data_IF_935419737057
#
_entry.id   IF_935419737057
#
_cell.length_a   1.000
_cell.length_b   1.000
_cell.length_c   1.000
_cell.angle_alpha   90.00
_cell.angle_beta   90.00
_cell.angle_gamma   90.00
#
_symmetry.space_group_name_H-M   'P 1'
#
loop_
_entity.id
_entity.type
_entity.pdbx_description
1 polymer ?
#
# COMPACT_ATOMS: atom_id res chain seq x y z
N UNK A 1 -19.79 -18.30 -11.99
CA UNK A 1 -21.07 -17.85 -11.19
C UNK A 1 -20.82 -17.67 -9.40
N UNK A 2 -21.59 -16.26 -9.18
CA UNK A 2 -20.15 -15.76 -8.56
C UNK A 2 -18.71 -14.63 -8.22
N UNK A 3 -19.14 -13.17 -9.09
CA UNK A 3 -17.95 -12.20 -8.87
C UNK A 3 -17.83 -12.12 -7.50
N UNK A 4 -16.63 -12.28 -6.69
CA UNK A 4 -16.40 -12.54 -6.13
C UNK A 4 -16.08 -10.98 -6.01
N UNK A 5 -16.57 -9.60 -5.87
CA UNK A 5 -16.58 -8.38 -5.44
C UNK A 5 -15.55 -8.09 -4.54
N UNK A 6 -14.29 -8.11 -4.72
CA UNK A 6 -13.16 -7.34 -4.13
C UNK A 6 -13.63 -6.75 -2.65
N UNK A 7 -13.32 -7.21 -1.53
CA UNK A 7 -13.32 -6.22 -0.42
C UNK A 7 -13.22 -4.83 -0.76
N UNK A 8 -12.49 -4.39 -0.64
CA UNK A 8 -11.94 -2.97 -1.31
C UNK A 8 -12.67 -2.59 -2.07
N UNK A 9 -13.70 -2.91 -3.23
CA UNK A 9 -14.96 -2.53 -3.99
C UNK A 9 -15.95 -2.54 -2.99
N UNK A 10 -16.25 -3.43 -2.02
CA UNK A 10 -17.49 -3.50 -1.28
C UNK A 10 -17.52 -2.90 0.23
N UNK A 11 -16.22 -2.43 0.31
CA UNK A 11 -16.11 -1.17 1.22
C UNK A 11 -16.13 -0.23 1.16
N UNK A 12 -15.56 0.16 -0.43
CA UNK A 12 -15.85 1.38 -1.16
C UNK A 12 -17.96 2.26 -1.23
N UNK A 13 -18.52 0.93 -2.23
CA UNK A 13 -19.59 0.66 -2.28
C UNK A 13 -20.28 1.02 -0.66
N UNK A 14 -20.22 0.43 0.31
CA UNK A 14 -20.47 0.42 1.60
C UNK A 14 -20.56 1.97 2.15
N UNK A 15 -19.26 2.69 1.93
CA UNK A 15 -18.88 4.26 2.33
C UNK A 15 -19.59 5.06 1.38
N UNK A 16 -19.86 5.09 -0.12
CA UNK A 16 -20.94 5.41 -0.38
C UNK A 16 -21.87 5.14 -0.55
N UNK A 17 -22.57 4.42 0.02
CA UNK A 17 -24.16 3.94 0.42
C UNK A 17 -24.59 4.73 1.78
N UNK A 18 -23.70 4.73 2.70
CA UNK A 18 -23.75 5.10 4.01
C UNK A 18 -23.89 7.13 3.87
N UNK A 19 -22.72 7.36 2.84
CA UNK A 19 -22.86 8.71 3.00
C UNK A 19 -24.34 9.71 2.00
N UNK A 20 -24.92 8.32 1.12
CA UNK A 20 -25.85 8.73 0.12
C UNK A 20 -27.15 8.61 1.38
N UNK A 21 -27.20 7.75 2.40
CA UNK A 21 -28.22 7.84 3.02
C UNK A 21 -28.05 8.84 4.02
N UNK A 22 -27.02 9.28 4.63
CA UNK A 22 -27.13 10.72 5.52
C UNK A 22 -27.68 11.95 4.60
N UNK A 23 -26.87 11.94 3.54
CA UNK A 23 -27.20 13.20 2.62
C UNK A 23 -29.05 13.16 2.56
N UNK A 24 -29.60 11.92 2.78
CA UNK A 24 -31.21 11.94 2.61
C UNK A 24 -32.01 12.02 3.29
N UNK A 25 -31.52 12.58 3.92
CA UNK A 25 -32.45 13.39 5.89
C UNK A 25 -32.35 14.69 5.53
N UNK A 26 -32.03 15.65 4.73
CA UNK A 26 -32.11 16.62 4.86
C UNK A 26 -33.33 17.43 4.36
N UNK A 27 -34.60 17.79 5.67
CA UNK A 27 -35.77 17.88 5.41
C UNK A 27 -36.07 18.65 4.05
N UNK A 28 -36.85 18.40 2.91
CA UNK A 28 -36.78 19.40 1.71
C UNK A 28 -38.86 19.47 2.31
N UNK A 29 -39.42 20.43 2.69
CA UNK A 29 -40.73 21.48 2.29
C UNK A 29 -40.67 21.87 1.12
N UNK A 30 -41.07 21.18 -0.17
CA UNK A 30 -41.54 21.44 -1.09
C UNK A 30 -41.60 20.82 -2.61
N UNK A 31 -42.42 20.02 -3.13
CA UNK A 31 -42.26 19.24 -4.03
C UNK A 31 -42.48 19.76 -5.13
N UNK A 32 -40.95 20.02 -5.89
CA UNK A 32 -41.21 20.59 -7.64
C UNK A 32 -40.32 19.00 -8.31
N UNK A 33 -41.38 18.54 -9.06
CA UNK A 33 -41.14 17.13 -10.06
C UNK A 33 -40.01 17.63 -10.67
N UNK A 34 -38.84 16.52 -10.48
CA UNK A 34 -37.82 17.12 -12.10
C UNK A 34 -38.19 16.04 -13.26
N UNK A 35 -38.14 17.19 -14.51
CA UNK A 35 -38.37 16.13 -15.60
C UNK A 35 -37.12 15.85 -16.21
N UNK A 36 -37.67 15.01 -17.29
CA UNK A 36 -36.99 13.58 -18.21
C UNK A 36 -35.16 13.68 -18.47
N UNK A 37 -34.95 15.27 -18.31
CA UNK A 37 -33.68 15.72 -18.69
C UNK A 37 -32.87 16.00 -17.90
N UNK A 38 -33.09 15.52 -16.29
CA UNK A 38 -32.17 15.26 -15.61
C UNK A 38 -31.82 13.93 -15.02
N UNK A 39 -32.24 13.32 -14.97
CA UNK A 39 -32.16 12.07 -15.70
C UNK A 39 -31.30 10.98 -16.54
N UNK A 40 -31.05 11.86 -18.03
CA UNK A 40 -29.79 12.14 -18.45
C UNK A 40 -28.45 12.16 -18.39
N UNK A 41 -28.77 13.04 -17.44
CA UNK A 41 -27.22 13.87 -17.20
C UNK A 41 -26.54 13.23 -16.33
N UNK A 42 -27.55 12.27 -15.43
CA UNK A 42 -26.80 11.24 -14.10
C UNK A 42 -26.06 10.05 -14.63
N UNK A 43 -26.64 9.59 -16.19
CA UNK A 43 -26.32 8.11 -16.74
C UNK A 43 -25.18 8.45 -17.69
N UNK A 44 -25.14 9.67 -18.02
CA UNK A 44 -23.93 10.06 -18.87
C UNK A 44 -22.63 10.59 -18.25
N UNK A 45 -22.46 10.45 -16.50
CA UNK A 45 -21.77 10.72 -16.17
C UNK A 45 -21.26 9.34 -15.38
N UNK A 46 -21.46 8.17 -15.54
CA UNK A 46 -21.58 6.90 -15.17
C UNK A 46 -20.47 5.89 -16.34
N UNK A 47 -20.91 6.32 -17.63
CA UNK A 47 -20.29 6.13 -18.47
C UNK A 47 -19.17 6.04 -19.53
N UNK A 48 -18.46 6.97 -19.04
CA UNK A 48 -16.56 7.69 -18.64
C UNK A 48 -16.28 7.12 -18.40
N UNK A 49 -16.28 6.79 -17.09
CA UNK A 49 -15.39 5.81 -16.03
C UNK A 49 -15.09 4.84 -16.18
N UNK A 50 -14.85 4.26 -17.45
CA UNK A 50 -14.87 3.10 -17.71
C UNK A 50 -13.50 2.54 -18.20
N UNK A 51 -12.59 2.52 -17.92
CA UNK A 51 -10.95 2.55 -18.29
C UNK A 51 -10.15 2.82 -16.94
N UNK A 52 -9.25 2.05 -16.68
CA UNK A 52 -8.03 2.23 -15.39
C UNK A 52 -7.66 3.44 -15.27
N UNK A 53 -7.71 4.11 -14.51
CA UNK A 53 -6.72 5.07 -13.61
C UNK A 53 -8.03 5.98 -13.09
N UNK A 54 -7.68 6.39 -11.63
CA UNK A 54 -8.65 6.82 -10.71
C UNK A 54 -8.44 8.51 -10.95
N UNK A 55 -9.45 8.89 -12.16
CA UNK A 55 -9.27 10.20 -12.55
C UNK A 55 -10.72 10.71 -12.07
N UNK A 56 -10.21 11.72 -10.97
CA UNK A 56 -11.09 12.68 -10.58
C UNK A 56 -11.99 13.69 -10.81
N UNK A 57 -12.97 13.17 -11.56
CA UNK A 57 -14.07 14.10 -12.43
C UNK A 57 -14.28 14.94 -11.05
N UNK A 58 -13.84 16.11 -11.34
CA UNK A 58 -14.45 17.13 -10.12
C UNK A 58 -16.25 17.20 -10.43
N UNK A 59 -16.97 16.38 -10.69
CA UNK A 59 -18.21 16.98 -10.21
C UNK A 59 -18.07 17.83 -9.22
N UNK A 60 -17.89 19.39 -8.98
CA UNK A 60 -18.02 19.88 -7.91
C UNK A 60 -19.31 20.11 -7.29
N UNK A 61 -19.50 19.64 -6.78
CA UNK A 61 -20.54 19.24 -4.86
C UNK A 61 -20.50 20.61 -4.75
N UNK A 62 -21.53 21.47 -4.71
CA UNK A 62 -21.25 22.85 -4.13
C UNK A 62 -20.95 22.66 -2.62
N UNK A 63 -19.74 22.90 -2.08
CA UNK A 63 -19.69 22.96 -0.82
C UNK A 63 -18.28 22.32 -0.21
N UNK A 64 -17.87 21.34 -0.94
CA UNK A 64 -16.43 21.10 -0.42
C UNK A 64 -14.74 21.94 -0.69
N UNK A 65 -14.04 21.77 0.41
CA UNK A 65 -12.61 22.76 -0.14
C UNK A 65 -12.04 21.76 -0.86
N UNK A 66 -11.43 22.55 -1.96
CA UNK A 66 -10.21 21.53 -2.57
C UNK A 66 -9.26 21.19 -2.00
N UNK A 67 -9.15 21.65 -0.64
CA UNK A 67 -7.52 21.66 0.41
C UNK A 67 -8.17 20.46 1.08
N UNK A 68 -9.67 20.19 1.42
CA UNK A 68 -9.87 18.95 2.62
C UNK A 68 -9.80 18.13 1.72
N UNK A 69 -10.76 17.62 0.25
CA UNK A 69 -9.73 16.58 -0.79
C UNK A 69 -8.92 16.32 -0.92
N UNK A 70 -8.10 16.82 -1.30
CA UNK A 70 -6.63 16.70 -1.18
C UNK A 70 -6.12 15.98 0.27
N UNK A 71 -6.36 16.62 1.50
CA UNK A 71 -6.16 16.27 2.75
C UNK A 71 -6.69 14.74 3.13
N UNK A 72 -8.06 14.53 2.69
CA UNK A 72 -8.71 13.38 2.69
C UNK A 72 -8.22 12.22 2.01
N UNK A 73 -7.52 12.64 0.46
CA UNK A 73 -6.72 11.51 -0.25
C UNK A 73 -5.70 11.30 0.22
N UNK A 74 -4.85 12.13 1.26
CA UNK A 74 -3.02 12.13 1.27
C UNK A 74 -3.51 11.14 3.24
N UNK A 75 -4.83 11.66 3.36
CA UNK A 75 -4.89 10.40 4.92
C UNK A 75 -4.98 9.09 4.29
N UNK A 76 -5.85 8.78 3.43
CA UNK A 76 -6.52 7.58 3.38
C UNK A 76 -5.58 6.74 2.38
N UNK A 77 -4.21 7.71 1.81
CA UNK A 77 -3.46 6.47 1.09
C UNK A 77 -2.37 6.04 2.33
N UNK A 78 -2.24 7.32 3.13
CA UNK A 78 -1.34 6.92 4.19
C UNK A 78 -1.57 5.77 5.14
N UNK A 79 -3.03 5.70 5.25
CA UNK A 79 -3.40 4.86 6.25
C UNK A 79 -3.53 3.58 5.66
N UNK A 80 -3.68 3.43 4.06
CA UNK A 80 -3.53 2.27 3.78
C UNK A 80 -2.17 1.55 3.70
N UNK A 81 -0.99 2.40 3.31
CA UNK A 81 -0.06 2.16 2.84
C UNK A 81 0.83 1.65 4.58
N UNK A 82 0.78 2.54 5.54
CA UNK A 82 1.32 2.19 6.64
C UNK A 82 0.65 1.14 7.32
N UNK A 83 -0.94 1.14 7.17
CA UNK A 83 -1.73 -0.03 8.20
C UNK A 83 -1.86 -1.35 7.27
N UNK A 84 -2.36 -1.30 6.42
CA UNK A 84 -2.66 -2.69 5.53
C UNK A 84 -1.45 -2.81 4.84
N UNK A 85 -0.57 -1.83 4.36
CA UNK A 85 0.50 -2.60 3.32
C UNK A 85 1.72 -3.27 4.15
N UNK A 86 2.45 -2.26 4.99
CA UNK A 86 3.12 -2.53 5.86
C UNK A 86 2.90 -2.68 7.30
N UNK A 87 1.63 -3.19 7.49
CA UNK A 87 0.93 -3.38 9.35
C UNK A 87 1.70 -2.96 10.20
N UNK A 88 2.01 -1.34 10.08
CA UNK A 88 2.16 -0.32 10.91
C UNK A 88 0.84 0.47 11.61
N UNK A 89 1.01 1.31 12.61
CA UNK A 89 -0.23 2.32 12.83
C UNK A 89 -0.29 3.34 12.49
N UNK A 90 -0.99 4.32 12.24
CA UNK A 90 -0.78 6.13 12.49
C UNK A 90 -1.03 6.12 14.01
N UNK A 91 -0.14 7.02 14.51
CA UNK A 91 -0.23 7.55 15.57
C UNK A 91 -0.57 8.98 15.98
N UNK A 92 -1.43 9.89 17.26
CA UNK A 92 -1.17 10.86 17.06
C UNK A 92 -2.47 11.82 16.03
N UNK A 93 -2.11 12.90 16.38
CA UNK A 93 -2.70 13.87 15.55
C UNK A 93 -2.07 14.06 14.09
N UNK A 94 -2.45 13.67 12.73
CA UNK A 94 -1.97 14.20 11.90
C UNK A 94 -1.87 15.53 11.49
N UNK A 95 -0.72 16.21 11.13
CA UNK A 95 -0.75 17.42 10.37
C UNK A 95 -0.22 17.57 8.48
N UNK A 96 -1.23 18.66 8.45
CA UNK A 96 -1.27 18.80 6.80
C UNK A 96 -1.23 20.08 6.44
N UNK A 97 -1.01 20.44 5.08
CA UNK A 97 -0.81 21.96 4.84
C UNK A 97 -0.47 21.82 3.30
N UNK A 98 -0.76 22.59 2.61
CA UNK A 98 -0.54 23.00 1.16
C UNK A 98 0.49 23.85 1.44
N UNK A 99 1.40 24.07 0.40
CA UNK A 99 2.71 25.08 0.64
C UNK A 99 3.30 24.75 -1.36
N UNK A 100 3.87 26.13 -1.51
CA UNK A 100 5.09 26.19 -2.31
C UNK A 100 6.27 26.62 -1.65
N UNK A 101 7.41 25.73 -2.63
CA UNK A 101 8.70 26.07 -2.72
C UNK A 101 9.33 25.74 -0.92
N UNK A 102 10.48 25.70 -0.78
CA UNK A 102 10.81 24.93 0.72
C UNK A 102 9.72 25.47 1.64
N UNK A 103 9.65 24.53 2.14
CA UNK A 103 9.03 24.35 3.78
C UNK A 103 9.67 23.36 4.54
N UNK A 104 9.26 23.50 6.09
CA UNK A 104 9.49 23.06 6.95
C UNK A 104 7.96 22.70 7.90
N UNK A 105 7.56 21.79 8.57
CA UNK A 105 6.97 21.10 9.91
C UNK A 105 6.87 20.72 10.88
N UNK A 106 7.27 21.22 11.54
CA UNK A 106 7.48 20.49 13.38
C UNK A 106 5.92 19.84 13.47
N UNK A 107 6.30 18.39 13.62
CA UNK A 107 5.48 17.64 14.48
C UNK A 107 6.38 17.64 16.04
N UNK A 108 5.33 17.82 16.88
CA UNK A 108 5.13 17.69 18.44
C UNK A 108 5.54 16.53 19.09
N UNK A 109 6.10 16.53 20.51
CA UNK A 109 6.50 15.32 21.07
C UNK A 109 6.01 14.28 20.75
N UNK A 110 6.79 13.42 20.27
CA UNK A 110 6.33 11.63 20.24
C UNK A 110 5.45 10.95 20.32
N UNK A 111 4.06 10.82 20.61
CA UNK A 111 3.50 9.75 21.36
C UNK A 111 3.98 8.65 21.97
N UNK A 112 3.74 7.89 22.97
CA UNK A 112 4.07 6.91 23.65
C UNK A 112 3.46 6.01 22.19
N UNK A 113 4.22 4.97 22.25
CA UNK A 113 4.32 3.78 21.71
C UNK A 113 4.66 4.16 19.73
N UNK A 114 4.59 5.30 19.54
CA UNK A 114 5.61 5.90 18.42
C UNK A 114 6.78 5.83 18.25
N UNK A 115 7.39 4.52 17.16
CA UNK A 115 8.94 4.95 16.92
C UNK A 115 9.37 5.54 15.29
N UNK A 116 8.12 6.40 14.66
CA UNK A 116 8.36 6.25 12.99
C UNK A 116 7.61 7.88 12.93
N UNK A 117 8.09 8.48 11.60
CA UNK A 117 7.79 9.47 11.19
C UNK A 117 7.31 9.03 9.97
N UNK A 118 5.63 8.91 9.71
CA UNK A 118 5.13 8.78 7.90
C UNK A 118 5.06 9.66 7.63
N UNK A 119 4.91 10.51 5.88
CA UNK A 119 5.16 11.67 5.78
C UNK A 119 4.26 10.61 4.27
N UNK A 120 3.35 12.04 3.69
CA UNK A 120 3.00 11.24 2.41
C UNK A 120 2.29 12.90 1.77
N UNK A 121 2.88 13.17 0.35
CA UNK A 121 2.48 14.55 -0.74
C UNK A 121 2.09 14.37 -1.87
N UNK A 122 1.58 15.01 -2.00
CA UNK A 122 1.08 14.95 -3.66
C UNK A 122 1.74 16.47 -4.43
N UNK A 123 2.08 16.30 -5.58
CA UNK A 123 2.61 17.51 -6.61
C UNK A 123 1.24 17.91 -7.31
N UNK A 124 1.17 19.31 -6.19
CA UNK A 124 -0.04 20.01 -7.41
C UNK A 124 0.70 20.60 -8.54
N UNK A 125 1.47 21.26 -8.69
CA UNK A 125 1.98 22.06 -9.44
C UNK A 125 3.58 21.72 -9.72
N UNK A 126 4.22 21.52 -10.90
CA UNK A 126 5.79 21.40 -10.96
C UNK A 126 6.20 20.14 -10.55
N UNK A 127 7.67 20.59 -9.75
CA UNK A 127 8.56 19.11 -9.78
C UNK A 127 8.43 18.88 -8.00
N UNK A 128 8.63 17.47 -8.09
CA UNK A 128 8.50 16.53 -6.55
C UNK A 128 9.55 17.35 -5.32
N UNK A 129 8.99 17.72 -4.33
CA UNK A 129 9.95 18.19 -3.45
C UNK A 129 10.87 17.11 -3.09
N UNK A 130 11.84 17.17 -2.38
CA UNK A 130 13.03 16.35 -1.89
C UNK A 130 12.71 16.41 -0.12
N UNK A 131 11.92 15.21 0.11
CA UNK A 131 11.86 14.93 1.83
C UNK A 131 12.57 14.75 2.67
N UNK A 132 12.97 14.83 3.54
CA UNK A 132 13.75 14.97 4.64
C UNK A 132 13.21 14.91 6.19
N UNK A 133 13.56 13.64 7.21
CA UNK A 133 13.22 14.00 8.48
C UNK A 133 14.20 14.40 9.25
N UNK A 134 14.21 14.76 10.72
CA UNK A 134 15.77 15.66 10.76
C UNK A 134 16.64 15.40 10.29
N UNK A 135 16.73 16.38 9.16
CA UNK A 135 17.71 15.89 8.17
C UNK A 135 18.54 15.07 7.64
N UNK A 136 17.70 13.65 7.55
CA UNK A 136 18.08 12.52 6.76
C UNK A 136 16.50 12.20 5.68
N UNK A 137 17.22 12.17 4.19
CA UNK A 137 16.87 11.76 3.13
C UNK A 137 15.68 11.29 3.34
N UNK A 138 14.39 11.13 3.31
CA UNK A 138 13.07 9.48 3.26
C UNK A 138 13.82 8.65 2.00
N UNK A 139 13.69 7.89 2.38
CA UNK A 139 13.31 6.68 0.85
C UNK A 139 11.58 6.61 0.91
N UNK A 140 11.64 6.75 -0.23
CA UNK A 140 9.77 6.49 -0.46
C UNK A 140 9.67 6.65 -2.13
N UNK A 141 8.80 6.85 -2.15
CA UNK A 141 7.87 7.05 -3.49
C UNK A 141 7.57 8.15 -4.21
N UNK A 142 7.94 8.82 -5.41
CA UNK A 142 8.08 10.27 -5.59
C UNK A 142 6.53 10.27 -5.90
N UNK A 143 6.42 11.20 -5.79
CA UNK A 143 4.52 12.07 -6.37
C UNK A 143 5.35 12.29 -8.13
N UNK A 144 4.60 11.69 -8.84
CA UNK A 144 4.58 12.13 -10.53
C UNK A 144 4.23 13.42 -10.67
N UNK A 145 4.68 13.77 -11.94
CA UNK A 145 4.07 15.03 -12.40
C UNK A 145 2.57 14.54 -13.18
N UNK A 146 1.59 15.37 -12.90
CA UNK A 146 0.20 15.42 -12.82
C UNK A 146 -0.60 15.14 -14.56
N UNK A 147 0.64 15.42 -15.45
CA UNK A 147 0.53 15.14 -16.90
C UNK A 147 1.05 13.96 -17.26
N UNK A 148 2.00 13.30 -15.92
CA UNK A 148 2.28 11.72 -16.84
C UNK A 148 1.39 10.49 -15.90
N UNK A 149 0.30 9.93 -16.58
CA UNK A 149 -0.31 9.03 -16.86
C UNK A 149 0.58 7.88 -15.55
N UNK A 150 1.49 7.44 -16.36
CA UNK A 150 2.17 6.88 -15.79
C UNK A 150 2.89 6.37 -14.50
N UNK A 151 2.98 7.34 -13.84
CA UNK A 151 2.95 8.19 -12.58
C UNK A 151 2.56 8.31 -10.95
N UNK A 152 2.80 7.74 -10.03
CA UNK A 152 2.52 7.59 -8.80
C UNK A 152 1.82 9.19 -8.31
N UNK A 153 0.16 9.43 -8.27
CA UNK A 153 -0.40 10.94 -7.84
C UNK A 153 0.19 11.44 -6.49
N UNK A 154 1.01 10.55 -5.75
CA UNK A 154 1.52 10.64 -4.61
C UNK A 154 2.59 9.91 -3.91
N UNK A 155 3.43 10.99 -3.41
CA UNK A 155 4.95 9.69 -2.82
C UNK A 155 4.23 10.05 -1.20
N UNK A 156 4.79 8.67 -0.42
CA UNK A 156 5.08 8.64 0.54
C UNK A 156 6.55 7.90 0.95
N UNK A 157 6.47 8.31 2.11
CA UNK A 157 7.37 7.26 3.27
C UNK A 157 7.15 7.16 4.31
N UNK A 158 7.91 6.14 5.20
CA UNK A 158 7.44 5.79 6.66
C UNK A 158 9.46 5.93 6.95
N UNK A 159 9.66 6.97 7.75
CA UNK A 159 11.20 6.82 8.19
C UNK A 159 11.58 6.73 10.11
N UNK A 160 12.39 5.87 10.05
CA UNK A 160 12.36 5.41 11.81
C UNK A 160 12.91 6.45 12.40
N UNK A 161 12.64 6.65 14.04
CA UNK A 161 12.81 7.67 14.70
C UNK A 161 13.39 7.75 16.10
N UNK A 162 14.54 7.26 15.82
CA UNK A 162 15.67 7.15 17.28
C UNK A 162 15.22 8.26 18.07
N UNK A 163 15.07 9.87 17.73
CA UNK A 163 15.06 10.91 18.70
C UNK A 163 12.99 10.66 19.34
N UNK A 164 13.61 11.13 20.85
CA UNK A 164 12.09 11.28 21.39
C UNK A 164 11.68 12.59 21.73
N UNK A 165 12.01 14.40 20.91
CA UNK A 165 12.12 15.15 20.80
C UNK A 165 10.86 15.41 19.80
N UNK A 166 10.62 17.13 19.27
CA UNK A 166 10.51 17.66 18.43
C UNK A 166 10.67 17.48 17.05
N UNK A 167 10.35 16.81 16.25
CA UNK A 167 10.96 16.33 14.93
C UNK A 167 10.40 16.96 14.02
N UNK A 168 11.54 17.40 12.70
CA UNK A 168 11.23 18.09 11.90
C UNK A 168 11.12 17.78 10.28
N UNK A 169 10.30 17.84 9.51
CA UNK A 169 9.81 17.37 8.47
C UNK A 169 10.12 18.21 7.28
N UNK A 170 11.37 18.49 6.60
CA UNK A 170 11.68 19.55 5.51
C UNK A 170 11.45 18.95 4.16
N UNK A 171 10.67 19.86 3.58
CA UNK A 171 10.26 19.81 1.94
C UNK A 171 11.04 20.88 0.94
N UNK A 172 11.83 20.38 -0.17
CA UNK A 172 12.89 21.30 -0.60
C UNK A 172 12.67 21.42 -1.97
N UNK A 173 11.94 22.45 -2.30
CA UNK A 173 11.43 22.68 -3.64
C UNK A 173 11.73 23.88 -4.38
N UNK A 174 11.25 23.86 -5.64
CA UNK A 174 11.37 25.57 -6.59
C UNK A 174 10.26 26.00 -5.94
N UNK A 175 10.52 27.51 -5.94
CA UNK A 175 9.57 28.72 -5.55
C UNK A 175 8.34 28.82 -6.40
N UNK A 176 8.18 27.45 -7.43
CA UNK A 176 6.83 27.75 -8.43
C UNK A 176 6.28 26.72 -8.20
N UNK A 177 7.04 25.73 -7.37
CA UNK A 177 6.61 24.05 -7.00
C UNK A 177 5.26 23.91 -6.21
N UNK A 178 4.22 23.64 -6.56
CA UNK A 178 3.27 23.37 -5.31
C UNK A 178 3.16 22.12 -4.73
N UNK A 179 2.85 21.99 -3.68
CA UNK A 179 2.41 20.60 -3.23
C UNK A 179 1.65 20.52 -1.85
N UNK A 180 1.23 19.41 -1.60
CA UNK A 180 0.11 19.44 -0.25
C UNK A 180 1.56 17.88 0.30
N UNK A 181 0.99 18.22 1.50
CA UNK A 181 1.83 17.45 2.50
C UNK A 181 1.09 17.27 3.88
N UNK A 182 0.84 15.87 4.10
CA UNK A 182 0.20 15.05 5.49
C UNK A 182 1.44 14.66 6.32
N UNK A 183 1.14 14.78 7.12
CA UNK A 183 2.86 14.28 8.01
C UNK A 183 2.12 13.95 9.78
N UNK A 184 2.56 12.66 10.17
CA UNK A 184 1.93 11.94 11.41
C UNK A 184 3.07 10.54 12.00
N UNK A 185 2.79 10.65 13.06
CA UNK A 185 3.60 9.67 13.85
C UNK A 185 3.00 8.53 13.99
N UNK A 186 3.99 7.44 13.58
CA UNK A 186 3.59 6.49 13.19
C UNK A 186 4.22 5.08 14.14
N UNK A 187 3.65 4.20 14.19
CA UNK A 187 4.36 3.25 14.92
C UNK A 187 4.69 1.74 14.12
N UNK A 188 5.95 1.83 13.58
CA UNK A 188 6.33 0.35 12.59
C UNK A 188 5.41 -0.51 13.21
N UNK A 189 5.54 -2.17 12.25
CA UNK A 189 5.16 -3.50 12.19
C UNK A 189 6.36 -3.71 13.45
N UNK A 190 6.33 -4.91 14.23
CA UNK A 190 7.50 -5.64 14.48
C UNK A 190 7.87 -6.89 13.81
N UNK A 191 8.60 -6.68 13.44
CA UNK A 191 9.32 -7.22 11.87
C UNK A 191 10.05 -8.76 12.94
N UNK A 192 9.72 -10.24 13.00
CA UNK A 192 9.96 -11.09 13.86
C UNK A 192 12.02 -11.45 12.79
N UNK A 193 12.87 -11.55 14.25
CA UNK A 193 14.35 -11.91 13.80
C UNK A 193 14.23 -12.75 12.92
N UNK A 194 14.77 -13.48 12.05
CA UNK A 194 15.37 -14.87 11.79
C UNK A 194 15.09 -15.77 12.90
N UNK A 195 14.98 -16.68 12.28
CA UNK A 195 15.14 -18.33 13.32
C UNK A 195 16.47 -18.65 13.23
N UNK A 196 16.72 -19.04 14.25
CA UNK A 196 18.45 -19.99 14.18
C UNK A 196 18.37 -20.90 13.22
N UNK A 197 17.84 -21.41 12.44
CA UNK A 197 17.52 -22.82 11.62
C UNK A 197 17.70 -21.83 10.50
N UNK A 198 17.23 -20.67 10.25
CA UNK A 198 17.19 -19.61 9.13
C UNK A 198 18.52 -19.34 8.98
N UNK A 199 19.13 -18.60 9.92
CA UNK A 199 20.43 -18.19 10.27
C UNK A 199 21.43 -19.12 9.79
N UNK A 200 21.10 -20.82 10.43
CA UNK A 200 22.51 -21.56 10.40
C UNK A 200 22.00 -22.16 8.46
N UNK A 201 21.33 -21.76 7.92
CA UNK A 201 21.05 -22.28 6.57
C UNK A 201 21.81 -20.75 5.48
N UNK A 202 21.45 -20.34 5.61
CA UNK A 202 22.24 -19.07 4.94
C UNK A 202 23.57 -18.74 5.58
N UNK A 203 24.22 -18.36 6.44
CA UNK A 203 25.40 -18.47 6.93
C UNK A 203 26.85 -18.85 6.25
N UNK A 204 26.41 -19.31 5.11
CA UNK A 204 27.55 -19.51 3.78
C UNK A 204 27.15 -18.64 2.81
N UNK A 205 25.93 -17.89 2.43
CA UNK A 205 25.36 -17.46 1.48
C UNK A 205 24.92 -18.13 0.34
N UNK A 206 24.82 -19.55 0.59
CA UNK A 206 24.30 -20.44 -0.58
C UNK A 206 23.27 -21.08 0.34
N UNK A 207 21.94 -21.04 -0.63
CA UNK A 207 20.93 -22.43 -0.02
C UNK A 207 20.37 -23.60 -1.41
N UNK A 208 20.77 -24.07 -0.68
CA UNK A 208 20.02 -25.75 -1.03
C UNK A 208 19.10 -26.01 -1.41
N UNK A 209 18.73 -26.88 -2.58
CA UNK A 209 17.00 -27.22 -2.48
C UNK A 209 16.26 -27.81 -1.33
N UNK A 210 17.46 -27.94 -0.97
CA UNK A 210 16.64 -28.93 0.54
C UNK A 210 16.39 -28.00 1.58
N UNK A 211 17.42 -27.05 1.84
CA UNK A 211 17.25 -25.71 2.81
C UNK A 211 16.06 -24.89 1.95
N UNK A 212 16.11 -24.79 0.83
CA UNK A 212 14.80 -23.92 0.37
C UNK A 212 13.50 -24.81 0.80
N UNK A 213 13.40 -26.12 0.72
CA UNK A 213 11.99 -26.59 0.92
C UNK A 213 11.82 -27.10 2.57
N UNK A 214 12.88 -26.82 3.06
CA UNK A 214 12.50 -26.80 4.83
C UNK A 214 12.36 -25.72 5.38
N UNK A 215 12.72 -24.84 4.96
CA UNK A 215 12.25 -23.48 4.99
C UNK A 215 10.91 -23.01 5.06
N UNK A 216 10.59 -23.19 3.79
CA UNK A 216 8.94 -23.06 3.18
C UNK A 216 8.30 -24.18 4.22
N UNK A 217 8.68 -25.61 3.98
CA UNK A 217 8.14 -26.10 5.29
C UNK A 217 7.88 -25.28 6.54
N UNK A 218 8.60 -24.67 6.94
CA UNK A 218 8.50 -23.91 8.28
C UNK A 218 7.59 -22.78 8.34
N UNK A 219 7.77 -22.03 7.39
CA UNK A 219 6.63 -21.16 7.24
C UNK A 219 5.50 -21.51 6.86
N UNK A 220 5.14 -22.28 6.12
CA UNK A 220 4.00 -23.13 6.02
C UNK A 220 3.44 -23.79 7.69
N UNK A 221 4.24 -23.98 8.67
CA UNK A 221 3.83 -24.47 9.73
C UNK A 221 3.92 -23.37 10.85
N UNK A 222 4.37 -22.28 10.28
CA UNK A 222 4.13 -21.16 11.62
C UNK A 222 3.12 -20.32 10.99
N UNK A 223 2.69 -20.39 9.92
CA UNK A 223 1.01 -19.95 9.51
C UNK A 223 0.24 -20.81 10.52
N UNK A 224 0.04 -22.06 10.08
CA UNK A 224 -0.56 -22.90 10.49
C UNK A 224 -0.96 -22.85 11.90
N UNK A 225 0.04 -23.09 12.86
CA UNK A 225 0.09 -22.30 13.94
C UNK A 225 -0.38 -21.21 14.55
N UNK A 226 -0.31 -19.96 13.68
CA UNK A 226 -1.09 -18.55 13.98
C UNK A 226 -2.50 -18.93 13.39
N UNK A 227 -3.37 -20.02 12.89
CA UNK A 227 -4.52 -20.13 12.40
C UNK A 227 -4.56 -19.57 11.08
N UNK A 228 -3.71 -19.28 10.61
CA UNK A 228 -3.81 -19.33 8.98
C UNK A 228 -2.83 -19.81 8.11
N UNK A 229 -3.44 -21.44 7.65
CA UNK A 229 -3.00 -22.04 6.82
C UNK A 229 -3.02 -21.64 5.09
N UNK A 230 -1.48 -21.25 4.58
CA UNK A 230 -1.28 -21.29 3.55
C UNK A 230 -1.89 -22.85 2.31
N UNK A 231 -2.09 -23.70 2.81
CA UNK A 231 -2.95 -24.91 2.06
C UNK A 231 -1.51 -25.66 1.41
N UNK A 232 -1.49 -26.46 0.46
CA UNK A 232 -0.72 -27.35 -0.22
C UNK A 232 -0.19 -26.26 -1.46
N UNK A 233 0.85 -25.73 -1.22
CA UNK A 233 2.09 -25.04 -1.91
C UNK A 233 3.29 -25.95 -2.91
N UNK A 234 2.42 -26.32 -3.79
CA UNK A 234 3.73 -27.79 -4.58
C UNK A 234 4.55 -26.60 -5.07
N UNK A 235 5.52 -27.19 -5.51
CA UNK A 235 6.88 -26.75 -5.84
C UNK A 235 6.65 -26.80 -7.42
N UNK A 236 7.19 -25.70 -8.46
CA UNK A 236 7.22 -25.40 -9.34
C UNK A 236 8.04 -25.12 -10.30
N UNK A 237 8.10 -25.61 -11.28
CA UNK A 237 9.21 -25.26 -12.63
C UNK A 237 8.43 -24.74 -13.61
N UNK A 238 9.31 -23.45 -14.19
CA UNK A 238 8.89 -22.85 -16.00
C UNK A 238 9.52 -23.43 -16.94
N UNK A 239 8.86 -23.80 -18.00
CA UNK A 239 9.53 -24.37 -19.41
C UNK A 239 8.37 -24.35 -20.15
N UNK A 240 8.87 -23.96 -21.37
CA UNK A 240 7.85 -23.70 -22.45
C UNK A 240 7.30 -22.69 -22.61
N UNK A 241 7.40 -21.40 -21.72
CA UNK A 241 6.06 -20.65 -21.46
C UNK A 241 5.37 -20.89 -19.80
N UNK A 242 5.00 -21.94 -19.51
CA UNK A 242 4.56 -22.25 -18.61
C UNK A 242 4.89 -22.86 -17.42
N UNK A 243 3.89 -22.62 -16.36
CA UNK A 243 4.47 -23.20 -14.92
C UNK A 243 4.05 -25.12 -15.14
N UNK A 244 4.65 -25.73 -14.72
CA UNK A 244 4.54 -27.32 -14.67
C UNK A 244 4.94 -27.56 -12.96
N UNK A 245 4.46 -29.12 -12.60
CA UNK A 245 4.77 -29.92 -11.60
C UNK A 245 5.87 -30.65 -11.15
N UNK A 246 6.83 -30.55 -13.01
CA UNK A 246 7.21 -32.13 -13.58
C UNK A 246 8.96 -31.83 -13.30
N UNK A 247 9.26 -31.11 -12.38
CA UNK A 247 11.06 -30.94 -12.61
C UNK A 247 11.34 -30.29 -13.84
N UNK A 248 11.05 -29.72 -14.60
CA UNK A 248 10.91 -29.68 -16.00
C UNK A 248 11.46 -27.95 -15.84
N UNK A 249 12.64 -27.62 -16.53
CA UNK A 249 12.99 -26.07 -16.75
C UNK A 249 13.89 -25.57 -15.71
N UNK A 250 13.90 -24.36 -15.61
CA UNK A 250 14.08 -23.15 -14.67
C UNK A 250 13.31 -23.18 -13.34
N UNK A 251 14.20 -22.98 -12.23
CA UNK A 251 13.51 -22.93 -10.98
C UNK A 251 14.20 -24.11 -10.42
N UNK A 252 13.89 -24.83 -8.72
CA UNK A 252 11.99 -24.54 -8.68
C UNK A 252 11.35 -22.85 -7.84
N UNK A 253 10.20 -22.87 -7.80
CA UNK A 253 9.92 -22.19 -6.97
C UNK A 253 8.81 -22.83 -6.56
N UNK A 254 8.60 -22.22 -5.25
CA UNK A 254 7.04 -22.29 -4.42
C UNK A 254 6.43 -20.46 -5.19
N UNK A 255 4.90 -20.97 -5.84
CA UNK A 255 3.66 -19.97 -6.18
C UNK A 255 3.01 -20.02 -5.15
N UNK A 256 2.73 -18.72 -4.19
CA UNK A 256 1.48 -18.96 -3.45
C UNK A 256 0.82 -17.23 -2.91
N UNK A 257 -0.47 -17.32 -3.42
CA UNK A 257 -0.81 -16.02 -2.56
C UNK A 257 -1.12 -16.31 -0.81
N UNK A 258 -0.87 -15.44 -0.28
CA UNK A 258 -1.04 -15.17 1.06
C UNK A 258 -2.72 -14.59 0.92
N UNK A 259 -3.56 -15.34 1.78
CA UNK A 259 -4.92 -14.89 2.10
C UNK A 259 -4.97 -13.33 2.95
N UNK A 260 -5.61 -12.39 2.33
CA UNK A 260 -5.63 -11.00 3.45
C UNK A 260 -5.66 -10.68 4.64
N UNK A 261 -6.49 -12.06 5.11
CA UNK A 261 -7.03 -12.10 6.37
C UNK A 261 -5.37 -12.80 7.15
N UNK A 262 -4.44 -13.31 6.66
CA UNK A 262 -3.38 -13.54 7.38
C UNK A 262 -2.04 -12.76 6.72
N UNK A 263 -2.31 -11.83 6.40
CA UNK A 263 -0.76 -10.45 5.90
C UNK A 263 -0.21 -10.78 6.33
N UNK A 264 -0.92 -9.92 7.66
CA UNK A 264 -0.05 -9.40 8.65
C UNK A 264 0.78 -10.26 9.61
N UNK A 265 0.25 -11.28 9.49
CA UNK A 265 0.84 -12.65 10.38
C UNK A 265 1.79 -13.08 9.66
N UNK A 266 1.90 -13.24 8.28
CA UNK A 266 2.84 -13.33 7.29
C UNK A 266 3.97 -12.69 6.90
N UNK A 267 3.66 -11.32 6.77
CA UNK A 267 5.24 -9.96 6.30
C UNK A 267 5.51 -9.96 8.08
N UNK A 268 4.78 -10.03 9.22
CA UNK A 268 5.64 -9.96 9.93
C UNK A 268 6.32 -10.42 11.12
N UNK A 269 5.71 -12.01 10.74
CA UNK A 269 6.18 -13.22 12.36
C UNK A 269 6.77 -14.20 11.09
N UNK A 270 5.75 -14.95 10.08
CA UNK A 270 6.38 -16.04 9.83
C UNK A 270 7.49 -16.14 8.86
N UNK A 271 7.13 -15.26 7.57
CA UNK A 271 7.60 -14.82 6.49
C UNK A 271 9.38 -14.25 6.93
N UNK A 272 9.43 -13.67 7.52
CA UNK A 272 10.91 -12.74 7.99
C UNK A 272 11.64 -13.93 9.18
N UNK A 273 11.04 -14.87 9.73
CA UNK A 273 11.77 -15.40 10.60
C UNK A 273 11.66 -16.69 10.14
N UNK A 274 11.36 -17.41 8.69
CA UNK A 274 11.38 -18.77 8.74
C UNK A 274 11.83 -19.00 7.63
N UNK A 275 11.84 -18.01 6.19
CA UNK A 275 11.95 -18.04 4.91
C UNK A 275 13.03 -16.77 3.94
N UNK A 276 12.59 -15.39 4.65
CA UNK A 276 13.12 -14.48 3.99
C UNK A 276 14.16 -14.60 3.38
N UNK A 277 15.56 -14.26 4.31
CA UNK A 277 16.78 -14.94 3.64
C UNK A 277 16.86 -15.95 2.65
N UNK A 278 16.03 -17.32 3.35
CA UNK A 278 16.38 -18.24 2.23
C UNK A 278 16.03 -18.07 1.28
N UNK A 279 15.03 -17.18 0.93
CA UNK A 279 14.21 -17.25 -0.19
C UNK A 279 15.21 -15.73 -1.47
N UNK A 280 15.59 -14.91 -0.20
CA UNK A 280 16.35 -14.05 -0.87
C UNK A 280 17.69 -14.58 -1.83
N UNK A 281 18.11 -15.39 -0.81
CA UNK A 281 19.52 -16.04 -1.69
C UNK A 281 19.28 -17.00 -3.14
N UNK A 282 18.32 -17.70 -2.52
CA UNK A 282 17.55 -18.65 -3.48
C UNK A 282 17.68 -17.69 -5.01
N UNK A 283 16.43 -16.67 -4.80
CA UNK A 283 16.30 -15.80 -5.72
C UNK A 283 17.48 -14.93 -6.33
N UNK A 284 18.25 -14.82 -5.83
CA UNK A 284 19.53 -14.43 -6.26
C UNK A 284 20.40 -15.36 -8.09
N UNK A 285 20.33 -16.59 -7.25
CA UNK A 285 20.75 -18.20 -7.93
C UNK A 285 19.66 -18.56 -8.92
N UNK A 286 18.41 -18.46 -8.96
CA UNK A 286 17.19 -18.74 -9.87
C UNK A 286 16.46 -17.75 -9.97
N UNK A 287 16.60 -16.29 -10.55
CA UNK A 287 15.61 -15.42 -10.71
C UNK A 287 14.32 -16.04 -11.54
N UNK A 288 13.29 -15.54 -10.94
CA UNK A 288 12.15 -15.75 -11.51
C UNK A 288 12.03 -14.94 -12.95
N UNK A 289 11.35 -15.74 -13.78
CA UNK A 289 10.79 -15.67 -15.50
C UNK A 289 10.51 -13.78 -15.31
N UNK A 290 10.97 -12.86 -16.14
CA UNK A 290 10.43 -12.38 -16.40
C UNK A 290 8.55 -12.43 -17.33
N UNK A 291 7.73 -12.04 -16.91
CA UNK A 291 6.52 -12.13 -16.74
C UNK A 291 5.70 -13.73 -17.14
N UNK A 292 5.43 -13.96 -15.73
CA UNK A 292 4.67 -15.03 -15.37
C UNK A 292 3.43 -14.85 -15.90
N UNK A 293 2.86 -16.00 -16.65
CA UNK A 293 1.55 -15.63 -16.91
C UNK A 293 0.25 -15.82 -15.63
N UNK A 294 -0.74 -15.60 -16.21
CA UNK A 294 -1.66 -15.21 -14.93
C UNK A 294 -1.77 -16.34 -14.15
N UNK A 295 -1.78 -16.62 -13.04
CA UNK A 295 -1.70 -17.54 -11.97
C UNK A 295 -3.09 -18.61 -12.98
N UNK A 296 -2.81 -19.71 -12.87
CA UNK A 296 -4.00 -20.68 -13.27
C UNK A 296 -5.33 -20.71 -12.26
N UNK A 297 -6.30 -20.40 -12.48
CA UNK A 297 -7.50 -20.34 -12.01
C UNK A 297 -7.44 -22.00 -10.97
N UNK A 298 -7.32 -21.31 -9.32
CA UNK A 298 -7.99 -22.75 -8.64
C UNK A 298 -9.56 -22.90 -8.83
N UNK A 299 -8.90 -24.85 -9.01
CA UNK A 299 -10.57 -24.76 -9.37
C UNK A 299 -10.52 -25.28 -7.98
#
# INVERSE_FOLDING_TARGET
MNDDISPRLTAMREALITDVASTGTASTTGRRRPTRGAVVAVVAAFLVGGTMTGGLTAAALPGNDPDTAIQASLATTTRYMVEDANHGRVVGTPSFRVARGDTALTLSDRPAGADSVTVAWACLDGDAPTVEVDGHRTEGTLCGRRDDPTSEATGWALSPMASTGATVVTLSADDTDRYAVWVSWAKAPSIATPSPQQDAETADGAVTLDEYRTAFNRLLACQAQAGQPMGDVPLTWYADGAWNGSGRGTGPWYLYATPAAGSEVFDTQCYPREFDAVDRIWQEEHPEPEDPPVEPAVG
#
